data_IF_129223121071
#
_entry.id   IF_129223121071
#
_cell.length_a   1.000
_cell.length_b   1.000
_cell.length_c   1.000
_cell.angle_alpha   90.00
_cell.angle_beta   90.00
_cell.angle_gamma   90.00
#
_symmetry.space_group_name_H-M   'P 1'
#
loop_
_entity.id
_entity.type
_entity.pdbx_description
1 polymer ?
#
# COMPACT_ATOMS: atom_id res chain seq x y z
N UNK A 1 -42.32 15.50 67.64
CA UNK A 1 -42.54 14.02 66.97
C UNK A 1 -41.12 13.84 66.46
N UNK A 2 -39.74 13.48 66.82
CA UNK A 2 -39.55 12.97 67.24
C UNK A 2 -38.59 11.97 65.90
N UNK A 3 -37.74 11.76 66.25
CA UNK A 3 -37.02 11.04 67.15
C UNK A 3 -35.68 10.47 67.36
N UNK A 4 -34.31 11.03 67.61
CA UNK A 4 -33.63 9.77 68.25
C UNK A 4 -32.59 8.97 67.06
N UNK A 5 -31.47 8.70 67.90
CA UNK A 5 -30.59 9.27 68.23
C UNK A 5 -29.22 8.38 68.08
N UNK A 6 -27.90 8.43 67.79
CA UNK A 6 -26.43 7.41 67.88
C UNK A 6 -25.99 6.87 68.95
N UNK A 7 -25.38 5.82 68.69
CA UNK A 7 -24.22 4.94 69.59
C UNK A 7 -23.06 5.39 69.33
N UNK A 8 -21.85 5.52 70.27
CA UNK A 8 -21.19 5.62 71.59
C UNK A 8 -19.92 4.90 70.86
N UNK A 9 -18.62 5.39 70.65
CA UNK A 9 -17.46 5.93 71.52
C UNK A 9 -17.26 4.60 72.10
N UNK A 10 -15.52 4.15 71.78
CA UNK A 10 -14.57 3.82 73.09
C UNK A 10 -13.09 3.59 72.78
N UNK A 11 -12.15 4.40 72.21
CA UNK A 11 -10.37 3.83 72.80
C UNK A 11 -10.33 3.03 73.34
N UNK A 12 -10.14 2.02 72.89
CA UNK A 12 -8.51 1.22 74.69
C UNK A 12 -7.53 0.84 73.02
N UNK A 13 -6.22 1.09 73.17
CA UNK A 13 -4.95 1.66 73.87
C UNK A 13 -4.32 0.27 74.22
N UNK A 14 -2.92 0.16 73.81
CA UNK A 14 -1.88 -0.71 74.18
C UNK A 14 -1.17 -2.00 73.78
N UNK A 15 0.02 -2.43 73.40
CA UNK A 15 1.21 -2.15 73.62
C UNK A 15 1.89 -3.80 73.77
N UNK A 16 2.88 -4.36 73.35
CA UNK A 16 3.60 -5.36 73.49
C UNK A 16 3.68 -6.50 72.40
N UNK A 17 4.83 -6.84 71.73
CA UNK A 17 6.27 -7.03 71.94
C UNK A 17 6.55 -7.83 70.90
N UNK A 18 7.88 -6.83 70.55
CA UNK A 18 9.14 -6.88 69.32
C UNK A 18 10.17 -8.11 70.33
N UNK A 19 11.05 -9.03 70.07
CA UNK A 19 12.02 -9.70 70.55
C UNK A 19 12.32 -10.57 69.10
N UNK A 20 13.47 -10.35 68.33
CA UNK A 20 14.36 -11.28 67.87
C UNK A 20 14.46 -12.29 66.82
N UNK A 21 15.34 -11.82 65.62
CA UNK A 21 16.57 -11.91 65.46
C UNK A 21 17.73 -13.25 65.85
N UNK A 22 17.97 -14.06 64.96
CA UNK A 22 19.63 -14.00 64.84
C UNK A 22 20.05 -15.03 63.78
N UNK A 23 20.92 -15.09 62.73
CA UNK A 23 21.60 -16.09 62.07
C UNK A 23 21.83 -17.35 62.27
N UNK A 24 21.49 -17.81 60.58
CA UNK A 24 23.17 -18.82 60.67
C UNK A 24 23.41 -18.10 58.79
N UNK A 25 24.74 -17.22 59.13
CA UNK A 25 25.71 -17.51 58.43
C UNK A 25 26.23 -18.41 57.35
N UNK A 26 25.90 -18.70 56.36
CA UNK A 26 26.77 -20.08 55.72
C UNK A 26 27.80 -19.16 54.34
N UNK A 27 28.75 -19.62 54.86
CA UNK A 27 30.06 -19.50 53.90
C UNK A 27 30.74 -20.53 53.42
N UNK A 28 31.08 -20.63 52.23
CA UNK A 28 31.47 -21.36 51.37
C UNK A 28 31.33 -22.57 50.58
N UNK A 29 31.29 -22.48 48.90
CA UNK A 29 30.88 -23.66 47.84
C UNK A 29 31.43 -23.25 46.65
N UNK A 30 32.47 -23.55 46.31
CA UNK A 30 33.11 -23.52 45.08
C UNK A 30 32.33 -24.32 44.04
N UNK A 31 31.16 -23.87 43.46
CA UNK A 31 30.79 -24.60 42.54
C UNK A 31 31.02 -23.59 41.06
N UNK A 32 31.94 -24.05 40.07
CA UNK A 32 31.88 -23.52 39.22
C UNK A 32 30.76 -23.62 38.29
N UNK A 33 29.30 -22.84 38.20
CA UNK A 33 28.54 -22.92 37.82
C UNK A 33 28.68 -22.77 35.94
N UNK A 34 28.76 -23.62 34.92
CA UNK A 34 28.74 -23.14 33.60
C UNK A 34 27.65 -21.64 33.69
N UNK A 35 28.87 -20.86 33.21
CA UNK A 35 27.90 -19.63 32.90
C UNK A 35 27.43 -20.66 31.99
N UNK A 36 26.36 -20.74 31.75
CA UNK A 36 25.35 -21.08 30.58
C UNK A 36 25.20 -20.08 29.67
N UNK A 37 26.17 -19.70 28.74
CA UNK A 37 25.91 -18.72 27.47
C UNK A 37 24.68 -17.75 27.74
N UNK A 38 24.19 -16.60 27.95
CA UNK A 38 23.31 -16.03 27.73
C UNK A 38 22.49 -16.82 26.52
N UNK A 39 21.55 -16.94 26.19
CA UNK A 39 20.69 -17.86 25.15
C UNK A 39 21.14 -16.69 23.64
N UNK A 40 22.19 -17.68 22.88
CA UNK A 40 22.43 -16.79 21.85
C UNK A 40 21.04 -15.69 21.18
N UNK A 41 20.93 -14.27 20.95
CA UNK A 41 20.17 -13.55 21.02
C UNK A 41 19.54 -14.10 19.83
N UNK A 42 18.41 -14.40 20.04
CA UNK A 42 17.68 -15.41 18.09
C UNK A 42 17.54 -14.06 17.97
N UNK A 43 16.87 -14.21 16.69
CA UNK A 43 16.41 -13.38 15.60
C UNK A 43 14.89 -13.37 15.30
N UNK A 44 14.09 -12.80 14.74
CA UNK A 44 13.01 -12.42 14.46
C UNK A 44 13.05 -12.32 12.82
N UNK A 45 11.97 -12.16 12.29
CA UNK A 45 11.47 -11.87 11.20
C UNK A 45 10.86 -10.66 10.94
N UNK A 46 11.35 -9.34 10.43
CA UNK A 46 10.71 -8.03 10.08
C UNK A 46 10.45 -8.01 8.52
N UNK A 47 8.71 -7.41 8.11
CA UNK A 47 8.25 -7.75 7.45
C UNK A 47 8.63 -6.14 6.90
N UNK A 48 8.59 -5.09 5.77
CA UNK A 48 9.06 -4.04 5.50
C UNK A 48 7.62 -3.49 4.69
N UNK A 49 7.10 -2.47 5.06
CA UNK A 49 5.45 -2.25 3.63
C UNK A 49 5.60 -1.04 3.24
N UNK A 50 5.59 -0.54 2.39
CA UNK A 50 5.66 0.75 2.16
C UNK A 50 3.88 1.22 1.46
N UNK A 51 3.52 2.43 2.05
CA UNK A 51 2.13 2.82 1.93
C UNK A 51 2.44 4.56 1.48
N UNK A 52 1.30 5.29 0.47
CA UNK A 52 1.32 6.87 0.80
C UNK A 52 0.12 7.44 0.91
N UNK A 53 -0.07 8.35 1.35
CA UNK A 53 -0.92 9.55 1.43
C UNK A 53 -0.40 10.22 0.49
N UNK A 54 -1.22 9.90 -0.53
CA UNK A 54 -0.89 11.16 -1.39
C UNK A 54 -1.02 12.58 -2.01
N UNK A 55 -0.14 12.95 -2.94
CA UNK A 55 -0.23 14.09 -3.39
C UNK A 55 -1.19 14.67 -4.63
N UNK A 56 -2.04 15.20 -4.61
CA UNK A 56 -3.07 15.31 -6.28
C UNK A 56 -2.09 16.22 -7.27
N UNK A 57 -0.80 16.56 -6.95
CA UNK A 57 -0.25 17.41 -8.22
C UNK A 57 0.71 16.87 -8.88
N UNK A 58 0.97 15.42 -8.22
CA UNK A 58 2.09 14.63 -9.18
C UNK A 58 1.21 13.66 -10.20
N UNK A 59 1.62 13.41 -10.59
CA UNK A 59 1.35 12.06 -11.73
C UNK A 59 1.30 10.78 -11.64
N UNK A 60 2.77 10.85 -11.40
CA UNK A 60 3.60 9.45 -10.85
C UNK A 60 4.50 10.37 -9.54
N UNK A 61 5.21 9.38 -8.89
CA UNK A 61 6.17 9.40 -8.14
C UNK A 61 7.05 8.60 -7.41
N UNK A 62 8.14 8.55 -8.03
CA UNK A 62 8.93 7.60 -8.26
C UNK A 62 10.18 7.93 -7.03
N UNK A 63 10.54 7.17 -5.85
CA UNK A 63 11.25 7.18 -5.17
C UNK A 63 12.12 6.20 -4.50
N UNK A 64 13.58 6.05 -4.87
CA UNK A 64 14.37 4.82 -4.40
C UNK A 64 14.67 5.04 -2.76
N UNK A 65 14.10 4.10 -2.05
CA UNK A 65 14.44 4.00 -0.49
C UNK A 65 15.97 3.18 -0.74
N UNK A 66 16.83 3.84 -0.16
CA UNK A 66 18.48 2.98 -0.33
C UNK A 66 18.88 1.96 0.58
N UNK A 67 18.46 3.12 1.99
CA UNK A 67 18.43 2.22 3.84
C UNK A 67 17.56 2.26 4.28
N UNK A 68 17.47 0.96 5.12
CA UNK A 68 16.68 1.07 6.51
C UNK A 68 17.61 0.59 7.74
N UNK A 69 17.92 1.75 8.47
CA UNK A 69 18.09 1.29 9.67
C UNK A 69 17.33 1.53 11.38
N UNK A 70 17.42 0.19 12.05
CA UNK A 70 16.59 0.43 13.17
C UNK A 70 18.02 0.35 14.37
N UNK A 71 17.86 1.42 15.50
CA UNK A 71 18.37 1.71 16.26
C UNK A 71 17.63 0.94 17.37
N UNK A 72 18.53 0.08 18.33
CA UNK A 72 17.57 -0.92 19.47
C UNK A 72 17.41 0.78 20.96
N UNK A 73 16.83 0.07 22.12
CA UNK A 73 16.96 1.02 23.07
C UNK A 73 18.28 0.83 23.86
N UNK A 74 18.98 0.03 23.62
CA UNK A 74 20.41 -0.74 24.04
C UNK A 74 21.30 0.66 23.28
N UNK A 75 20.91 1.19 22.30
CA UNK A 75 21.91 1.72 21.27
C UNK A 75 22.20 1.29 20.51
N UNK A 76 22.23 -0.17 20.04
CA UNK A 76 22.97 -1.10 18.31
C UNK A 76 21.78 -0.45 17.33
N UNK A 77 22.95 -0.62 16.36
CA UNK A 77 22.42 -0.65 15.00
C UNK A 77 22.30 -1.57 14.26
N UNK A 78 20.94 -1.62 13.72
CA UNK A 78 21.26 -2.92 12.47
C UNK A 78 20.26 -2.43 11.42
N UNK A 79 21.11 -2.73 10.39
CA UNK A 79 20.54 -2.78 9.01
C UNK A 79 19.38 -3.86 8.76
N UNK A 80 18.47 -2.92 7.75
CA UNK A 80 17.23 -3.73 7.81
C UNK A 80 16.87 -4.04 6.09
N UNK A 81 17.51 -2.91 5.43
CA UNK A 81 17.67 -2.54 3.91
C UNK A 81 19.06 -1.79 4.15
N UNK A 82 20.04 -2.79 3.20
CA UNK A 82 21.30 -2.11 3.20
C UNK A 82 21.23 -1.50 1.42
N UNK A 83 21.86 -0.23 1.36
CA UNK A 83 21.84 -0.01 -0.05
C UNK A 83 22.08 -0.68 -1.30
N UNK A 84 22.93 -1.62 -1.59
CA UNK A 84 23.35 -2.85 -1.96
C UNK A 84 22.07 -3.42 -2.86
N UNK A 85 20.80 -3.08 -1.45
CA UNK A 85 19.13 -4.10 -2.04
C UNK A 85 18.25 -2.99 -2.00
N UNK A 86 19.13 -1.54 -2.64
CA UNK A 86 18.01 -0.29 -2.80
C UNK A 86 16.94 -0.91 -3.84
N UNK A 87 15.58 0.23 -3.22
CA UNK A 87 14.35 -0.29 -4.13
C UNK A 87 13.59 0.95 -4.50
N UNK A 88 13.80 0.91 -5.69
CA UNK A 88 12.21 2.10 -6.02
C UNK A 88 10.91 1.73 -6.20
N UNK A 89 10.03 2.97 -6.17
CA UNK A 89 8.98 2.68 -5.42
C UNK A 89 7.71 3.76 -5.93
N UNK A 90 7.22 3.53 -7.07
CA UNK A 90 6.02 4.11 -7.36
C UNK A 90 5.26 4.59 -6.06
N UNK A 91 5.07 5.85 -5.47
CA UNK A 91 4.65 6.01 -4.46
C UNK A 91 2.75 6.46 -4.35
N UNK A 92 2.82 7.37 -5.51
CA UNK A 92 1.56 7.39 -6.07
C UNK A 92 0.36 6.41 -5.70
N UNK A 93 0.78 5.45 -6.59
CA UNK A 93 -0.04 4.17 -7.06
C UNK A 93 -0.33 3.70 -5.70
N UNK A 94 0.29 3.58 -4.41
CA UNK A 94 0.52 2.71 -2.97
C UNK A 94 -0.67 3.27 -1.75
N UNK A 95 -1.03 4.50 -2.77
CA UNK A 95 -2.10 5.00 -1.75
C UNK A 95 -3.28 3.81 -1.65
N UNK A 96 -3.83 3.80 -0.48
CA UNK A 96 -4.52 2.40 0.14
C UNK A 96 -4.45 1.24 -0.58
N UNK A 97 -2.83 1.21 -1.25
CA UNK A 97 -2.66 -0.23 -2.13
C UNK A 97 -1.15 -0.53 -0.72
N UNK A 98 -0.66 -0.66 0.00
CA UNK A 98 0.69 -1.51 0.95
C UNK A 98 1.49 -2.38 -0.15
N UNK A 99 2.35 -2.08 -0.52
CA UNK A 99 3.68 -2.87 -1.08
C UNK A 99 4.48 -3.72 -0.30
N UNK A 100 5.45 -4.65 -0.12
CA UNK A 100 6.23 -4.85 0.45
C UNK A 100 7.78 -5.15 -0.37
N UNK A 101 8.29 -4.00 0.58
CA UNK A 101 9.96 -3.60 0.39
C UNK A 101 11.06 -4.67 0.57
N UNK A 102 10.71 -5.47 1.39
CA UNK A 102 11.62 -6.21 1.98
C UNK A 102 10.79 -7.43 3.30
N UNK A 103 11.11 -8.46 2.85
CA UNK A 103 11.30 -9.49 4.38
C UNK A 103 12.57 -9.64 5.02
N UNK A 104 13.09 -8.80 6.32
CA UNK A 104 14.10 -9.04 6.82
C UNK A 104 14.72 -10.13 7.82
N UNK A 105 15.50 -10.16 8.14
CA UNK A 105 16.19 -10.73 9.68
C UNK A 105 16.83 -10.15 10.69
N UNK A 106 15.91 -10.34 11.42
CA UNK A 106 16.85 -8.84 12.47
C UNK A 106 16.95 -9.66 14.02
N UNK A 107 18.04 -9.20 14.51
CA UNK A 107 17.81 -9.42 15.59
C UNK A 107 16.94 -9.15 16.74
N UNK A 108 16.44 -9.96 18.09
CA UNK A 108 16.12 -9.75 18.80
C UNK A 108 16.27 -8.66 19.41
N UNK A 109 15.15 -7.09 19.65
CA UNK A 109 15.92 -6.12 20.81
C UNK A 109 14.29 -5.27 20.62
N UNK A 110 13.99 -4.40 21.33
CA UNK A 110 13.27 -3.08 21.33
C UNK A 110 13.77 -2.14 20.60
N UNK A 111 13.47 -1.74 19.40
CA UNK A 111 13.82 -0.64 18.39
C UNK A 111 13.02 0.23 19.05
N UNK A 112 13.79 1.32 19.02
CA UNK A 112 13.08 2.39 19.47
C UNK A 112 13.55 3.80 18.57
N UNK A 113 14.07 4.17 17.30
CA UNK A 113 14.11 4.60 16.10
C UNK A 113 14.12 3.85 14.95
N UNK A 114 13.92 4.59 13.72
CA UNK A 114 14.50 3.97 12.52
C UNK A 114 15.03 5.39 11.47
N UNK A 115 16.35 4.94 10.92
CA UNK A 115 16.94 5.94 9.96
C UNK A 115 16.60 5.09 8.43
N UNK A 116 15.88 6.10 7.86
CA UNK A 116 15.63 5.96 6.15
C UNK A 116 16.12 6.86 5.36
N UNK A 117 17.20 6.32 4.57
CA UNK A 117 17.98 7.38 3.37
C UNK A 117 17.21 6.58 1.99
N UNK A 118 16.82 7.72 1.77
CA UNK A 118 15.52 8.06 0.27
C UNK A 118 17.05 9.23 -1.06
N UNK A 119 16.81 8.91 -2.48
CA UNK A 119 17.45 9.55 -3.25
C UNK A 119 16.37 10.69 -3.79
N UNK A 120 16.50 11.31 -4.58
CA UNK A 120 16.17 11.94 -5.08
C UNK A 120 14.87 11.92 -6.02
N UNK A 121 13.78 11.93 -5.84
CA UNK A 121 12.59 11.18 -6.41
C UNK A 121 12.70 12.26 -8.18
N UNK A 122 11.53 11.12 -8.87
CA UNK A 122 11.28 11.59 -10.43
C UNK A 122 9.65 11.21 -10.45
N UNK A 123 9.26 12.79 -10.97
CA UNK A 123 7.84 13.05 -11.06
C UNK A 123 7.21 13.43 -12.25
N UNK A 124 6.03 13.16 -12.72
CA UNK A 124 5.31 13.20 -13.89
C UNK A 124 4.64 14.17 -13.33
N UNK A 125 5.01 16.01 -13.78
CA UNK A 125 3.72 16.59 -13.62
C UNK A 125 3.28 17.38 -14.83
N UNK A 126 1.46 17.78 -14.61
CA UNK A 126 0.81 18.23 -15.88
C UNK A 126 1.08 19.62 -15.53
N UNK A 127 1.18 20.48 -16.79
CA UNK A 127 1.21 22.24 -16.89
C UNK A 127 -0.11 22.44 -17.65
N UNK A 128 -0.94 22.85 -16.84
CA UNK A 128 -2.12 23.71 -17.03
C UNK A 128 -2.36 24.37 -18.03
N UNK A 129 -1.31 25.23 -17.92
CA UNK A 129 -0.82 26.21 -19.37
C UNK A 129 -0.55 26.01 -20.49
N UNK A 130 0.26 24.57 -20.35
CA UNK A 130 0.52 24.18 -21.55
C UNK A 130 -0.13 22.84 -22.17
N UNK A 131 -0.97 21.96 -21.34
CA UNK A 131 -1.58 20.99 -21.47
C UNK A 131 -0.53 19.94 -21.21
N UNK A 132 0.43 20.08 -21.05
CA UNK A 132 1.68 18.98 -21.66
C UNK A 132 2.02 18.48 -20.25
N UNK A 133 2.52 16.80 -20.08
CA UNK A 133 2.92 15.95 -19.52
C UNK A 133 4.65 16.06 -19.46
N UNK A 134 5.34 16.63 -18.21
CA UNK A 134 6.92 16.63 -18.15
C UNK A 134 7.27 15.49 -17.05
N UNK A 135 8.52 14.43 -17.46
CA UNK A 135 9.54 14.55 -16.33
C UNK A 135 10.00 15.88 -15.37
N UNK A 136 10.59 14.98 -14.32
CA UNK A 136 10.52 16.55 -13.30
C UNK A 136 11.49 15.59 -11.99
N UNK A 137 12.86 16.04 -11.89
CA UNK A 137 13.57 15.41 -10.85
C UNK A 137 13.36 16.54 -10.13
N UNK A 138 12.70 15.95 -8.78
CA UNK A 138 12.86 16.95 -7.22
C UNK A 138 14.17 17.08 -6.33
N UNK A 139 14.88 17.77 -6.32
CA UNK A 139 16.22 18.05 -5.55
C UNK A 139 15.82 17.73 -3.79
N UNK A 140 16.65 16.55 -3.58
CA UNK A 140 16.26 16.41 -1.69
C UNK A 140 16.61 17.09 -0.95
N UNK A 141 15.64 17.87 0.01
CA UNK A 141 16.96 18.34 0.76
C UNK A 141 17.22 18.05 2.01
N UNK A 142 16.92 16.64 2.14
CA UNK A 142 17.15 15.68 3.76
C UNK A 142 16.97 14.53 2.80
N UNK A 143 18.30 13.57 2.67
CA UNK A 143 18.33 12.27 2.51
C UNK A 143 18.01 11.34 3.33
N UNK A 144 18.17 11.70 4.17
CA UNK A 144 18.29 10.74 5.73
C UNK A 144 17.21 11.03 6.48
N UNK A 145 16.05 10.85 7.12
CA UNK A 145 15.05 10.98 7.90
C UNK A 145 14.80 10.02 9.30
N UNK A 146 15.48 10.45 10.37
CA UNK A 146 15.27 9.54 11.85
C UNK A 146 13.58 9.70 12.51
N UNK A 147 12.83 8.37 12.09
CA UNK A 147 11.86 8.74 12.63
C UNK A 147 11.73 7.75 14.11
N UNK A 148 10.48 8.20 15.31
CA UNK A 148 10.57 7.58 16.50
C UNK A 148 9.76 6.09 16.06
N UNK A 149 10.16 4.71 16.46
CA UNK A 149 9.83 3.70 16.44
C UNK A 149 9.33 3.36 17.51
N UNK A 150 8.31 2.41 17.91
CA UNK A 150 7.94 1.31 18.62
C UNK A 150 7.85 0.03 18.54
N UNK A 151 9.15 -0.64 17.86
CA UNK A 151 8.98 -1.93 17.56
C UNK A 151 9.82 -3.51 18.06
N UNK A 152 9.10 -3.96 18.54
CA UNK A 152 9.39 -5.36 19.87
C UNK A 152 10.10 -6.53 18.85
N UNK A 153 10.91 -6.84 18.81
CA UNK A 153 11.58 -8.06 17.89
C UNK A 153 11.79 -9.52 18.55
N UNK A 154 11.01 -10.17 18.97
CA UNK A 154 11.29 -11.20 19.46
C UNK A 154 11.96 -12.68 18.92
N UNK A 155 12.90 -13.52 19.52
CA UNK A 155 13.22 -14.93 18.80
C UNK A 155 11.87 -15.20 18.25
N UNK A 156 12.20 -15.98 16.78
CA UNK A 156 11.07 -16.53 16.18
C UNK A 156 10.07 -16.37 15.72
N UNK A 157 9.62 -14.71 15.92
CA UNK A 157 8.78 -14.07 15.85
C UNK A 157 8.82 -13.28 14.31
N UNK A 158 7.46 -13.30 14.21
CA UNK A 158 7.12 -11.88 13.14
C UNK A 158 6.33 -10.62 13.42
N UNK A 159 7.57 -9.43 13.13
CA UNK A 159 6.61 -8.63 13.41
C UNK A 159 6.61 -7.28 11.85
N UNK A 160 6.07 -6.30 11.67
CA UNK A 160 5.41 -5.66 10.27
C UNK A 160 6.02 -3.96 10.71
N UNK A 161 6.92 -3.71 9.94
CA UNK A 161 7.10 -2.34 9.61
C UNK A 161 6.46 -1.66 8.77
N UNK A 162 5.58 -0.47 8.49
CA UNK A 162 4.88 0.18 7.52
C UNK A 162 6.00 1.45 7.45
N UNK A 163 6.43 1.94 6.54
CA UNK A 163 6.44 3.42 6.07
C UNK A 163 5.90 3.85 5.23
N UNK A 164 4.85 5.17 6.13
CA UNK A 164 4.04 5.73 5.20
C UNK A 164 4.30 7.22 5.45
N UNK A 165 4.73 7.40 3.46
CA UNK A 165 5.22 8.26 2.99
C UNK A 165 3.72 9.32 3.01
N UNK A 166 3.68 10.88 3.39
CA UNK A 166 3.02 11.47 3.49
C UNK A 166 3.21 12.75 2.57
N UNK A 167 3.00 12.17 1.08
CA UNK A 167 3.63 12.44 -0.13
C UNK A 167 2.98 13.89 -0.67
N UNK A 168 2.04 14.55 0.02
CA UNK A 168 1.25 15.81 -0.02
C UNK A 168 2.07 17.03 0.83
N UNK A 169 2.74 16.23 2.13
CA UNK A 169 3.46 17.16 2.93
C UNK A 169 4.74 17.23 2.08
N UNK A 170 5.38 16.44 1.50
CA UNK A 170 6.86 16.08 1.54
C UNK A 170 7.70 16.95 -0.15
N UNK A 171 5.71 16.81 -0.96
CA UNK A 171 6.28 17.94 -1.90
C UNK A 171 6.02 19.36 -2.09
N UNK A 172 6.77 20.40 -2.03
CA UNK A 172 6.53 21.80 -1.87
C UNK A 172 7.12 22.81 -3.10
N UNK A 173 6.34 23.86 -3.06
CA UNK A 173 6.82 24.59 -3.76
C UNK A 173 7.28 25.73 -3.22
N UNK A 174 8.04 26.08 -3.86
CA UNK A 174 9.20 27.21 -3.23
C UNK A 174 9.04 28.70 -3.74
N UNK A 175 9.50 30.09 -3.62
CA UNK A 175 8.85 31.20 -3.91
C UNK A 175 8.90 31.48 -5.23
N UNK A 176 10.01 30.20 -5.89
CA UNK A 176 9.78 30.99 -7.27
C UNK A 176 8.98 29.71 -8.44
N UNK A 177 8.50 28.94 -7.43
CA UNK A 177 7.54 28.03 -8.31
C UNK A 177 8.09 26.49 -8.57
N UNK A 178 9.39 26.31 -8.24
CA UNK A 178 10.41 25.30 -8.13
C UNK A 178 9.92 23.88 -6.75
N UNK A 179 9.97 22.92 -7.41
CA UNK A 179 9.50 21.60 -6.70
C UNK A 179 10.72 21.46 -5.52
N UNK A 180 10.19 21.13 -4.31
CA UNK A 180 11.39 20.94 -3.17
C UNK A 180 10.95 19.70 -2.46
N UNK A 181 11.73 18.50 -2.17
CA UNK A 181 10.97 16.92 -1.66
C UNK A 181 11.67 17.30 -0.37
N UNK A 182 11.25 17.74 0.77
CA UNK A 182 11.22 16.47 2.28
C UNK A 182 10.69 15.96 2.93
N UNK A 183 11.66 14.75 2.81
CA UNK A 183 10.22 13.44 3.03
C UNK A 183 9.80 13.61 4.62
N UNK A 184 8.35 13.36 4.39
CA UNK A 184 7.59 13.29 5.79
C UNK A 184 7.23 12.34 5.52
N UNK A 185 7.98 11.17 6.42
CA UNK A 185 7.72 9.41 7.08
C UNK A 185 6.73 9.52 7.81
N UNK A 186 6.08 8.81 8.48
CA UNK A 186 5.35 8.00 9.91
C UNK A 186 6.20 5.96 9.46
N UNK A 187 6.81 6.00 10.75
CA UNK A 187 7.25 4.49 10.79
C UNK A 187 6.14 3.79 11.84
N UNK A 188 5.02 2.95 11.07
CA UNK A 188 4.04 2.03 11.96
C UNK A 188 4.36 0.78 12.18
N UNK A 189 3.85 0.34 13.30
CA UNK A 189 4.75 -0.98 13.78
C UNK A 189 2.83 -1.52 12.94
N UNK A 190 3.00 -2.64 12.73
CA UNK A 190 2.44 -3.49 12.18
C UNK A 190 1.58 -4.22 13.06
N UNK A 191 0.23 -4.45 13.46
CA UNK A 191 -0.17 -5.36 14.54
C UNK A 191 -0.47 -6.73 13.76
N UNK A 192 -1.25 -7.39 14.57
CA UNK A 192 -1.50 -9.09 14.44
C UNK A 192 -2.85 -9.08 15.39
N UNK A 193 -3.14 -7.96 15.99
CA UNK A 193 -4.11 -8.25 16.87
C UNK A 193 -5.15 -7.54 16.66
N UNK A 194 -6.49 -8.21 17.16
CA UNK A 194 -7.82 -7.59 16.30
C UNK A 194 -7.69 -5.36 16.74
N UNK A 195 -7.78 -4.91 15.47
CA UNK A 195 -8.12 -3.41 15.88
C UNK A 195 -6.28 -2.68 15.60
N UNK A 196 -5.79 -3.65 15.25
CA UNK A 196 -4.00 -3.39 14.83
C UNK A 196 -4.11 -2.48 13.33
N UNK A 197 -3.26 -2.18 12.87
CA UNK A 197 -3.17 -1.85 11.69
C UNK A 197 -2.23 -3.29 11.04
N UNK A 198 -3.35 -3.70 10.18
CA UNK A 198 -2.99 -5.05 9.72
C UNK A 198 -1.43 -4.98 8.31
N UNK A 199 -0.92 -6.00 8.33
CA UNK A 199 -0.10 -5.98 7.16
C UNK A 199 -0.34 -6.53 5.98
N UNK A 200 -0.87 -5.87 5.17
CA UNK A 200 -1.84 -6.70 3.97
C UNK A 200 -0.91 -5.89 2.64
N UNK A 201 -1.32 -6.96 1.30
CA UNK A 201 -0.75 -6.62 -0.08
C UNK A 201 -2.28 -6.53 -0.53
N UNK A 202 -2.57 -5.95 -1.55
CA UNK A 202 -3.76 -5.32 -2.18
C UNK A 202 -3.30 -5.66 -3.92
N UNK A 203 -3.96 -6.16 -4.82
CA UNK A 203 -3.75 -6.14 -6.22
C UNK A 203 -2.01 -6.39 -6.31
N UNK A 204 -1.37 -6.84 -5.56
CA UNK A 204 0.05 -6.94 -6.18
C UNK A 204 0.37 -7.85 -7.31
N UNK A 205 0.90 -7.68 -8.06
CA UNK A 205 1.49 -8.33 -9.11
C UNK A 205 3.00 -9.75 -8.59
N UNK A 206 2.81 -10.85 -8.78
CA UNK A 206 3.48 -11.75 -8.13
C UNK A 206 4.01 -12.86 -9.27
N UNK A 207 5.18 -12.95 -9.05
CA UNK A 207 5.65 -14.60 -9.97
C UNK A 207 5.66 -16.25 -8.80
N UNK A 208 5.03 -16.81 -9.46
CA UNK A 208 5.07 -17.91 -8.96
C UNK A 208 6.53 -18.62 -8.65
N UNK A 209 6.99 -18.70 -7.64
CA UNK A 209 8.30 -19.84 -7.45
C UNK A 209 8.30 -21.35 -7.01
N UNK A 210 7.60 -21.08 -6.09
CA UNK A 210 7.37 -22.91 -5.63
C UNK A 210 6.00 -23.00 -5.35
N UNK A 211 5.43 -24.28 -5.16
CA UNK A 211 3.68 -24.48 -5.44
C UNK A 211 4.35 -25.77 -4.24
N UNK A 212 3.75 -25.44 -3.07
CA UNK A 212 3.96 -26.70 -1.96
C UNK A 212 1.84 -27.37 -1.83
N UNK A 213 1.46 -27.98 -2.78
CA UNK A 213 0.09 -28.84 -2.00
C UNK A 213 0.08 -29.54 -0.77
N UNK A 214 1.18 -29.88 -0.17
CA UNK A 214 1.34 -30.60 1.28
C UNK A 214 0.57 -29.69 2.31
N UNK A 215 0.79 -28.30 2.13
CA UNK A 215 0.68 -27.36 2.85
C UNK A 215 -0.37 -26.31 2.83
N UNK A 216 -1.09 -26.48 1.58
CA UNK A 216 -1.51 -25.47 0.96
C UNK A 216 -0.68 -23.81 0.97
N UNK A 217 0.37 -24.20 0.28
CA UNK A 217 1.21 -23.08 0.58
C UNK A 217 1.78 -22.75 -0.85
N UNK A 218 2.21 -21.25 -1.02
CA UNK A 218 3.37 -21.33 -2.77
C UNK A 218 4.30 -20.16 -2.20
N UNK A 219 5.21 -19.90 -3.05
CA UNK A 219 6.14 -18.80 -3.30
C UNK A 219 5.64 -17.91 -3.93
N UNK A 220 5.88 -16.65 -3.82
CA UNK A 220 6.03 -15.67 -4.84
C UNK A 220 7.00 -15.02 -4.84
N UNK A 221 7.77 -14.30 -5.96
CA UNK A 221 8.35 -12.93 -5.98
C UNK A 221 7.97 -12.37 -6.72
N UNK A 222 7.97 -10.53 -5.70
CA UNK A 222 7.63 -9.32 -6.36
C UNK A 222 8.08 -8.77 -7.01
N UNK A 223 7.68 -8.11 -7.76
CA UNK A 223 8.59 -7.38 -8.94
C UNK A 223 9.24 -6.41 -8.25
N UNK A 224 10.46 -5.41 -8.39
CA UNK A 224 11.26 -4.66 -8.23
C UNK A 224 12.06 -3.92 -9.12
N UNK A 225 12.26 -2.47 -8.66
CA UNK A 225 13.00 -1.65 -9.62
C UNK A 225 13.77 -0.84 -9.64
N UNK A 226 14.53 0.00 -9.82
CA UNK A 226 15.82 1.19 -9.33
C UNK A 226 15.95 1.62 -11.18
N UNK A 227 15.68 3.03 -11.38
CA UNK A 227 16.17 3.67 -11.97
C UNK A 227 15.13 2.83 -13.39
N UNK A 228 14.13 2.13 -13.51
CA UNK A 228 13.45 1.30 -14.72
C UNK A 228 14.74 0.37 -14.98
N UNK A 229 15.61 0.05 -14.07
CA UNK A 229 16.19 -1.40 -14.21
C UNK A 229 15.67 -2.70 -13.56
N UNK A 230 14.80 -3.71 -14.10
CA UNK A 230 14.45 -4.53 -13.01
C UNK A 230 15.58 -5.09 -12.09
N UNK A 231 15.09 -5.81 -10.97
CA UNK A 231 15.69 -6.29 -9.55
C UNK A 231 14.47 -7.20 -9.34
N UNK A 232 15.44 -8.39 -8.41
CA UNK A 232 14.39 -9.05 -7.95
C UNK A 232 13.75 -8.43 -6.77
N UNK A 233 13.10 -8.63 -6.89
CA UNK A 233 12.02 -7.96 -5.61
C UNK A 233 12.01 -8.86 -4.64
N UNK A 234 10.93 -8.67 -2.95
CA UNK A 234 10.96 -9.73 -1.94
C UNK A 234 10.13 -10.74 -2.25
N UNK A 235 10.68 -12.13 -1.89
CA UNK A 235 9.97 -13.45 -2.40
C UNK A 235 9.04 -13.55 -0.78
N UNK A 236 7.46 -13.33 -1.14
CA UNK A 236 6.57 -13.77 0.12
C UNK A 236 6.53 -15.72 0.25
N UNK A 237 5.97 -16.01 1.66
CA UNK A 237 5.25 -17.31 1.33
C UNK A 237 4.14 -17.14 1.42
N UNK A 238 3.17 -17.87 0.58
CA UNK A 238 1.53 -17.34 0.54
C UNK A 238 1.14 -18.85 1.21
N UNK A 239 -0.05 -18.53 1.91
CA UNK A 239 -0.91 -19.60 2.20
C UNK A 239 -2.27 -19.19 1.71
N UNK A 240 -3.23 -20.35 1.27
CA UNK A 240 -4.37 -20.42 0.95
C UNK A 240 -5.44 -21.21 2.25
N UNK A 241 -6.37 -20.53 2.28
CA UNK A 241 -7.56 -21.79 3.25
C UNK A 241 -9.06 -21.76 2.18
N UNK A 242 -9.93 -22.15 2.81
CA UNK A 242 -11.22 -22.57 2.68
C UNK A 242 -11.75 -20.99 2.12
N UNK A 243 -11.40 -19.94 2.95
CA UNK A 243 -11.76 -18.14 2.52
C UNK A 243 -11.35 -17.83 0.97
N UNK A 244 -10.18 -18.20 1.23
CA UNK A 244 -9.31 -17.77 -0.29
C UNK A 244 -10.19 -18.24 -1.75
N UNK A 245 -10.10 -16.61 -2.09
CA UNK A 245 -11.01 -16.57 -3.69
C UNK A 245 -9.78 -16.95 -4.64
N UNK A 246 -10.42 -17.91 -5.60
CA UNK A 246 -9.57 -18.07 -6.65
C UNK A 246 -10.36 -17.44 -7.81
N UNK A 247 -9.48 -16.83 -8.83
CA UNK A 247 -9.72 -15.86 -10.25
C UNK A 247 -9.60 -16.97 -11.03
N UNK A 248 -10.09 -17.20 -12.02
CA UNK A 248 -9.25 -17.80 -13.25
C UNK A 248 -8.85 -18.76 -13.53
N UNK A 249 -8.73 -19.29 -11.97
CA UNK A 249 -8.09 -20.81 -11.33
C UNK A 249 -9.57 -21.30 -10.72
N UNK A 250 -9.18 -23.11 -10.23
CA UNK A 250 -10.02 -23.20 -9.56
C UNK A 250 -9.17 -23.77 -7.93
N UNK A 251 -8.09 -23.92 -7.85
CA UNK A 251 -7.04 -24.41 -6.70
C UNK A 251 -5.65 -23.91 -6.85
N UNK A 252 -4.68 -23.99 -6.04
CA UNK A 252 -3.41 -23.93 -5.78
C UNK A 252 -2.47 -24.81 -7.02
N UNK A 253 -3.58 -25.98 -7.15
CA UNK A 253 -3.13 -27.17 -8.18
C UNK A 253 -2.66 -26.81 -9.50
N UNK A 254 -3.94 -25.57 -9.89
CA UNK A 254 -3.94 -25.10 -11.22
C UNK A 254 -2.66 -24.02 -11.38
N UNK A 255 -1.44 -23.70 -10.24
CA UNK A 255 -0.36 -22.91 -10.56
C UNK A 255 0.93 -23.76 -10.68
N UNK A 256 1.59 -22.96 -11.34
CA UNK A 256 2.79 -23.59 -11.47
C UNK A 256 3.93 -22.75 -11.44
N UNK A 257 5.34 -23.00 -10.98
CA UNK A 257 6.30 -22.14 -11.24
C UNK A 257 6.12 -21.19 -12.65
N UNK A 258 6.55 -19.73 -12.18
CA UNK A 258 6.61 -18.83 -13.03
C UNK A 258 5.01 -18.86 -14.00
N UNK A 259 3.86 -19.00 -13.77
CA UNK A 259 3.08 -18.48 -13.35
C UNK A 259 2.91 -16.93 -12.79
N UNK A 260 2.24 -16.09 -13.17
CA UNK A 260 2.30 -14.34 -13.16
C UNK A 260 0.87 -14.19 -12.60
N UNK A 261 0.56 -13.70 -11.26
CA UNK A 261 -0.67 -13.28 -10.80
C UNK A 261 -0.94 -12.43 -10.19
N UNK A 262 -2.04 -12.12 -9.47
CA UNK A 262 -2.31 -10.94 -8.75
C UNK A 262 -3.01 -11.47 -7.47
N UNK A 263 -2.09 -10.59 -6.55
CA UNK A 263 -2.36 -11.51 -5.06
C UNK A 263 -3.20 -9.99 -4.25
N UNK A 264 -3.93 -10.43 -3.13
CA UNK A 264 -4.44 -9.94 -2.24
C UNK A 264 -4.21 -10.98 -1.10
N UNK A 265 -3.22 -10.57 0.01
CA UNK A 265 -3.04 -11.10 1.13
C UNK A 265 -2.44 -10.53 2.28
N UNK A 266 -3.05 -11.14 3.53
CA UNK A 266 -2.53 -10.76 4.49
C UNK A 266 -1.46 -11.56 5.44
N UNK A 267 -0.28 -10.42 6.17
CA UNK A 267 0.60 -10.74 6.95
C UNK A 267 -0.09 -11.50 8.20
N UNK A 268 -0.10 -13.14 8.36
CA UNK A 268 0.29 -13.80 9.79
C UNK A 268 1.31 -13.66 10.88
N UNK A 269 0.98 -13.58 12.11
CA UNK A 269 1.79 -13.63 13.02
C UNK A 269 2.92 -14.65 12.50
N UNK A 270 2.72 -15.89 11.85
CA UNK A 270 3.49 -17.05 11.22
C UNK A 270 4.74 -16.68 10.80
N UNK A 271 4.53 -15.33 10.33
CA UNK A 271 5.24 -14.87 8.90
C UNK A 271 5.17 -15.28 7.17
N UNK A 272 3.82 -16.04 7.23
CA UNK A 272 3.93 -16.16 5.78
C UNK A 272 2.15 -14.98 5.19
N UNK A 273 1.59 -14.73 4.20
CA UNK A 273 0.73 -14.44 4.11
C UNK A 273 -0.55 -14.82 3.87
N UNK A 274 -1.55 -14.81 4.26
CA UNK A 274 -2.54 -15.69 3.95
C UNK A 274 -3.28 -14.67 3.07
N UNK A 275 -3.67 -15.98 1.57
CA UNK A 275 -4.44 -15.18 0.40
C UNK A 275 -6.17 -14.93 0.77
N UNK A 276 -6.11 -13.63 0.63
CA UNK A 276 -7.73 -13.41 0.32
C UNK A 276 -7.88 -13.47 -1.11
N UNK A 277 -7.51 -13.41 -2.27
CA UNK A 277 -7.54 -13.47 -3.92
C UNK A 277 -6.45 -14.08 -4.31
N UNK A 278 -6.60 -15.06 -4.91
CA UNK A 278 -5.73 -15.09 -6.45
C UNK A 278 -6.40 -15.52 -7.59
N UNK A 279 -5.48 -14.43 -8.33
CA UNK A 279 -5.54 -14.41 -9.74
C UNK A 279 -4.77 -15.01 -9.84
N UNK A 280 -4.77 -16.03 -11.30
CA UNK A 280 -3.58 -16.47 -12.39
C UNK A 280 -3.59 -15.20 -13.46
N UNK A 281 -3.20 -14.85 -14.10
CA UNK A 281 -3.10 -13.86 -15.16
C UNK A 281 -3.09 -15.07 -16.21
N UNK A 282 -4.35 -14.71 -17.02
CA UNK A 282 -4.27 -16.07 -18.48
C UNK A 282 -4.32 -15.69 -19.51
N UNK A 283 -3.10 -13.96 -19.69
CA UNK A 283 -3.05 -13.48 -21.12
C UNK A 283 -1.68 -14.07 -21.59
N UNK A 284 -1.53 -13.44 -22.71
CA UNK A 284 -0.19 -14.84 -23.49
C UNK A 284 1.33 -13.62 -23.02
N UNK A 285 1.99 -14.51 -23.11
CA UNK A 285 3.55 -13.89 -23.32
C UNK A 285 3.60 -12.28 -24.36
N UNK A 286 3.35 -11.62 -23.04
CA UNK A 286 3.33 -9.98 -23.60
C UNK A 286 3.56 -8.87 -21.91
N UNK A 287 4.55 -7.77 -22.72
CA UNK A 287 4.68 -7.02 -21.66
C UNK A 287 3.48 -6.56 -21.01
N UNK A 288 3.15 -6.89 -19.67
CA UNK A 288 2.43 -6.15 -18.67
C UNK A 288 2.53 -4.52 -18.51
N UNK A 289 1.33 -3.32 -18.86
CA UNK A 289 1.79 -2.56 -18.05
C UNK A 289 0.36 -1.70 -17.70
N UNK A 290 1.08 -1.44 -16.28
CA UNK A 290 -0.14 -0.31 -15.61
C UNK A 290 0.06 1.13 -15.56
N UNK A 291 -1.45 1.92 -15.53
CA UNK A 291 -1.20 3.33 -15.57
C UNK A 291 -2.46 4.06 -15.97
N UNK A 292 -2.09 5.55 -15.53
CA UNK A 292 -3.18 6.03 -16.12
C UNK A 292 -3.23 6.50 -17.33
N UNK A 293 -4.25 6.60 -18.34
CA UNK A 293 -5.00 7.06 -19.71
C UNK A 293 -4.29 8.75 -19.90
N UNK A 294 -3.68 9.29 -20.27
CA UNK A 294 -3.07 10.59 -20.58
C UNK A 294 -3.29 10.94 -21.57
N UNK A 295 -3.47 10.19 -22.95
CA UNK A 295 -4.14 10.37 -24.36
C UNK A 295 -4.81 9.47 -24.82
N UNK A 296 -5.77 9.83 -25.98
CA UNK A 296 -6.53 8.61 -27.02
C UNK A 296 -6.49 9.36 -27.97
N UNK A 297 -6.19 8.52 -29.18
CA UNK A 297 -6.63 9.42 -30.45
C UNK A 297 -7.85 8.09 -30.93
N UNK A 298 -8.94 8.55 -31.73
CA UNK A 298 -9.52 9.87 -32.01
C UNK A 298 -9.51 10.38 -30.46
N UNK A 299 -9.73 11.74 -29.97
CA UNK A 299 -10.24 12.35 -28.35
C UNK A 299 -11.53 11.91 -28.48
N UNK A 300 -12.20 11.62 -29.40
CA UNK A 300 -14.12 11.81 -29.48
C UNK A 300 -13.90 10.35 -30.17
N UNK A 301 -15.13 9.53 -30.07
CA UNK A 301 -15.26 8.47 -30.73
C UNK A 301 -14.62 6.92 -30.16
N UNK A 302 -14.61 6.04 -31.06
CA UNK A 302 -13.86 4.92 -30.84
C UNK A 302 -12.21 5.02 -30.78
N UNK A 303 -11.49 5.10 -29.71
CA UNK A 303 -10.09 5.02 -29.91
C UNK A 303 -9.82 3.80 -30.55
N UNK A 304 -8.66 4.20 -31.37
CA UNK A 304 -7.98 3.30 -32.04
C UNK A 304 -6.51 3.06 -31.53
N UNK A 305 -5.92 3.92 -30.59
CA UNK A 305 -4.51 3.84 -29.91
C UNK A 305 -4.78 4.67 -28.61
N UNK A 306 -3.69 4.86 -27.43
CA UNK A 306 -3.73 5.78 -26.35
C UNK A 306 -2.75 5.30 -26.10
N UNK A 307 -2.60 6.19 -24.91
CA UNK A 307 -1.10 6.54 -24.01
C UNK A 307 -1.57 6.32 -22.65
N UNK A 308 -0.45 5.76 -22.07
CA UNK A 308 -0.79 5.64 -20.27
C UNK A 308 0.74 6.55 -20.03
N UNK A 309 0.69 6.83 -18.64
CA UNK A 309 1.42 7.48 -17.85
C UNK A 309 1.30 5.68 -17.26
N UNK A 310 3.01 5.38 -17.01
CA UNK A 310 3.52 4.14 -17.05
C UNK A 310 3.83 4.37 -14.80
N UNK A 311 3.39 3.35 -14.40
CA UNK A 311 3.05 3.33 -12.79
C UNK A 311 3.70 1.83 -12.74
N UNK A 312 3.51 0.78 -13.28
CA UNK A 312 4.22 -0.31 -13.26
C UNK A 312 4.10 -1.50 -14.49
N UNK A 313 5.10 -2.24 -14.69
CA UNK A 313 4.93 -3.34 -15.46
C UNK A 313 5.84 -4.78 -15.17
N UNK A 314 5.04 -5.35 -15.82
CA UNK A 314 5.79 -6.94 -15.94
C UNK A 314 5.57 -7.93 -17.12
N UNK A 315 6.80 -8.67 -17.51
CA UNK A 315 8.24 -8.18 -17.12
C UNK A 315 8.47 -7.01 -17.60
N UNK A 316 9.62 -6.69 -16.82
CA UNK A 316 9.92 -5.04 -17.22
C UNK A 316 11.51 -5.48 -18.51
N UNK A 317 11.01 -5.00 -19.76
CA UNK A 317 12.27 -4.70 -20.37
C UNK A 317 13.28 -3.53 -19.99
N UNK A 318 14.22 -3.81 -20.26
CA UNK A 318 14.90 -2.33 -20.49
C UNK A 318 14.50 -1.13 -20.79
N UNK A 319 14.01 -0.01 -20.08
CA UNK A 319 13.99 0.93 -20.57
C UNK A 319 12.05 1.06 -20.78
N UNK A 320 11.16 1.32 -19.58
CA UNK A 320 9.86 1.76 -20.01
C UNK A 320 9.98 3.01 -19.76
N UNK A 321 10.26 3.78 -20.37
CA UNK A 321 9.98 5.33 -19.73
C UNK A 321 8.74 5.84 -19.27
N UNK A 322 8.18 7.17 -18.70
CA UNK A 322 7.15 7.29 -17.91
C UNK A 322 6.01 7.27 -18.69
N UNK A 323 5.91 6.85 -20.15
CA UNK A 323 5.08 7.15 -21.08
C UNK A 323 4.74 6.33 -21.98
N UNK A 324 3.69 5.46 -22.34
CA UNK A 324 4.06 4.16 -23.11
C UNK A 324 2.28 4.39 -23.81
N UNK A 325 2.59 3.52 -25.02
CA UNK A 325 1.09 4.09 -26.45
C UNK A 325 0.96 2.66 -27.05
N UNK A 326 -0.41 2.23 -26.55
CA UNK A 326 -0.78 0.94 -27.57
C UNK A 326 -2.10 1.50 -28.38
N UNK A 327 -1.61 0.43 -29.61
CA UNK A 327 -2.47 0.44 -30.60
C UNK A 327 -4.04 -0.52 -30.69
N UNK A 328 -5.03 -0.37 -30.64
CA UNK A 328 -6.62 -0.89 -30.52
C UNK A 328 -6.86 -1.46 -31.85
N UNK A 329 -7.23 -2.83 -32.20
CA UNK A 329 -7.14 -3.18 -33.44
C UNK A 329 -8.56 -4.40 -32.90
N UNK A 330 -9.35 -5.05 -33.76
CA UNK A 330 -10.09 -5.43 -33.66
C UNK A 330 -9.97 -6.96 -32.84
N UNK A 331 -8.87 -7.24 -32.79
CA UNK A 331 -8.09 -8.60 -31.72
C UNK A 331 -7.96 -8.06 -30.43
N UNK A 332 -8.08 -6.60 -29.96
CA UNK A 332 -7.77 -6.28 -28.83
C UNK A 332 -9.14 -6.51 -27.75
N UNK A 333 -8.81 -7.43 -26.97
CA UNK A 333 -9.63 -7.48 -26.15
C UNK A 333 -9.61 -6.85 -24.18
N UNK A 334 -11.02 -6.23 -24.44
CA UNK A 334 -11.59 -5.27 -23.32
C UNK A 334 -12.22 -5.84 -21.70
N UNK A 335 -11.90 -5.31 -20.98
CA UNK A 335 -12.39 -6.06 -19.73
C UNK A 335 -11.92 -5.42 -18.55
N UNK A 336 -12.84 -5.43 -17.37
CA UNK A 336 -12.90 -4.55 -16.31
C UNK A 336 -12.72 -5.48 -15.22
N UNK A 337 -11.84 -4.86 -14.63
CA UNK A 337 -11.60 -6.15 -13.18
C UNK A 337 -12.72 -5.42 -11.89
N UNK A 338 -13.29 -6.38 -11.68
CA UNK A 338 -14.43 -6.91 -11.18
C UNK A 338 -14.22 -7.02 -9.52
N UNK A 339 -12.69 -6.99 -9.22
CA UNK A 339 -12.46 -7.60 -7.77
C UNK A 339 -13.12 -6.98 -6.44
N UNK A 340 -14.10 -6.98 -5.71
CA UNK A 340 -14.46 -6.75 -4.39
C UNK A 340 -15.18 -5.32 -4.64
N UNK A 341 -15.85 -4.81 -6.22
CA UNK A 341 -16.89 -3.92 -6.75
C UNK A 341 -18.25 -5.31 -6.98
N UNK A 342 -18.98 -4.09 -6.49
CA UNK A 342 -20.40 -5.19 -6.89
C UNK A 342 -21.03 -4.40 -8.54
N UNK A 343 -20.46 -4.52 -9.36
CA UNK A 343 -20.32 -4.27 -10.56
C UNK A 343 -21.47 -4.63 -11.28
N UNK A 344 -21.88 -5.92 -10.71
CA UNK A 344 -23.38 -6.22 -11.17
C UNK A 344 -24.62 -5.14 -10.91
N UNK A 345 -24.28 -4.46 -9.92
CA UNK A 345 -25.24 -3.11 -10.07
C UNK A 345 -25.01 -1.93 -10.73
N UNK A 346 -23.79 -2.03 -11.34
CA UNK A 346 -23.84 -0.87 -12.48
C UNK A 346 -24.34 -1.60 -14.07
N UNK A 347 -25.84 -0.90 -14.12
CA UNK A 347 -26.61 -1.71 -15.63
C UNK A 347 -25.91 -0.98 -16.55
N UNK A 348 -25.40 -1.84 -17.80
CA UNK A 348 -24.97 -1.16 -18.62
C UNK A 348 -23.32 -0.92 -18.21
N UNK A 349 -22.30 -1.00 -17.68
CA UNK A 349 -20.87 -0.83 -17.80
C UNK A 349 -20.66 -1.72 -18.25
N UNK A 350 -19.95 -0.88 -19.70
CA UNK A 350 -19.41 -1.34 -20.89
C UNK A 350 -18.21 -0.33 -21.20
N UNK A 351 -17.24 -0.95 -21.05
CA UNK A 351 -15.76 -0.67 -21.60
C UNK A 351 -15.04 -1.07 -22.60
N UNK A 352 -14.96 -0.63 -23.75
CA UNK A 352 -14.54 -0.51 -24.83
C UNK A 352 -14.04 0.78 -25.55
N UNK A 353 -13.37 0.65 -26.83
CA UNK A 353 -13.23 1.82 -27.28
C UNK A 353 -13.65 3.01 -27.15
N UNK A 354 -14.86 2.88 -27.31
CA UNK A 354 -16.18 3.81 -27.94
C UNK A 354 -16.01 4.86 -25.69
N UNK A 355 -15.91 4.02 -24.60
CA UNK A 355 -16.00 4.10 -23.34
C UNK A 355 -14.39 4.61 -22.48
N UNK A 356 -13.15 4.35 -23.58
CA UNK A 356 -11.87 4.53 -22.92
C UNK A 356 -11.51 6.12 -22.56
N UNK A 357 -11.20 6.21 -21.75
CA UNK A 357 -11.28 8.01 -21.49
C UNK A 357 -9.86 8.02 -20.98
N UNK A 358 -9.19 9.35 -20.92
CA UNK A 358 -8.38 10.24 -20.30
C UNK A 358 -8.95 9.96 -19.08
N UNK A 359 -7.98 9.79 -17.50
CA UNK A 359 -8.43 9.96 -16.74
C UNK A 359 -8.33 8.53 -15.57
N UNK A 360 -8.88 7.28 -16.81
CA UNK A 360 -9.16 6.06 -16.15
C UNK A 360 -7.67 4.74 -15.89
N UNK A 361 -7.60 4.17 -14.92
CA UNK A 361 -6.20 3.40 -14.51
C UNK A 361 -6.96 2.29 -15.45
N UNK A 362 -5.53 1.81 -16.59
CA UNK A 362 -5.16 0.11 -16.94
C UNK A 362 -4.58 -0.48 -17.07
N UNK A 363 -4.74 -1.61 -16.71
CA UNK A 363 -4.03 -3.03 -17.12
C UNK A 363 -3.69 -3.06 -18.17
N UNK A 364 -2.97 -2.93 -19.43
CA UNK A 364 -2.25 -3.71 -20.86
C UNK A 364 -1.51 -4.39 -21.23
N UNK A 365 -2.02 -5.37 -22.15
CA UNK A 365 -0.81 -6.15 -22.23
C UNK A 365 -0.21 -6.07 -23.64
N UNK A 366 0.71 -5.75 -23.93
CA UNK A 366 1.23 -6.05 -25.51
C UNK A 366 1.23 -7.24 -25.75
N UNK A 367 0.40 -7.17 -27.49
CA UNK A 367 0.77 -8.38 -28.08
C UNK A 367 2.35 -9.17 -28.58
N UNK A 368 3.24 -8.38 -28.48
CA UNK A 368 4.65 -8.46 -29.11
C UNK A 368 4.76 -9.05 -30.11
N UNK A 369 3.85 -8.90 -30.92
CA UNK A 369 3.80 -9.01 -32.01
C UNK A 369 4.89 -7.70 -33.58
N UNK A 370 5.17 -6.87 -32.74
CA UNK A 370 5.82 -5.73 -33.15
C UNK A 370 4.58 -4.73 -34.08
N UNK A 371 3.79 -4.69 -33.90
CA UNK A 371 2.56 -3.94 -34.21
C UNK A 371 2.00 -2.98 -32.95
N UNK A 372 2.96 -2.83 -31.70
CA UNK A 372 2.58 -2.53 -30.83
C UNK A 372 0.68 -2.34 -30.18
N UNK A 373 -0.02 -3.40 -30.97
CA UNK A 373 -1.48 -3.11 -30.24
C UNK A 373 -0.96 -4.04 -29.18
N UNK A 374 -2.33 -3.86 -28.42
CA UNK A 374 -2.54 -4.38 -27.01
C UNK A 374 -3.19 -5.70 -27.22
N UNK A 375 -3.07 -6.90 -26.62
CA UNK A 375 -3.41 -7.63 -26.84
C UNK A 375 -5.01 -8.00 -25.76
N UNK A 376 -5.09 -7.59 -24.86
CA UNK A 376 -6.19 -7.01 -23.80
C UNK A 376 -6.12 -5.33 -23.11
N UNK A 377 -6.80 -5.00 -22.99
CA UNK A 377 -6.64 -3.47 -22.19
C UNK A 377 -8.17 -3.92 -21.13
N UNK A 378 -7.54 -3.88 -19.85
CA UNK A 378 -8.52 -4.14 -18.26
C UNK A 378 -8.29 -2.77 -17.75
N UNK A 379 -9.98 -2.47 -17.58
CA UNK A 379 -10.21 -1.18 -16.51
C UNK A 379 -9.82 -1.68 -15.29
N UNK A 380 -9.26 -0.88 -14.41
CA UNK A 380 -8.47 -1.26 -13.52
C UNK A 380 -8.82 -0.01 -12.27
N UNK A 381 -8.36 -0.26 -11.01
CA UNK A 381 -8.45 0.45 -10.09
C UNK A 381 -7.33 1.83 -10.10
N UNK A 382 -8.24 2.61 -9.69
CA UNK A 382 -6.87 4.12 -9.23
C UNK A 382 -7.04 4.44 -7.79
N UNK A 383 -6.31 4.89 -7.34
CA UNK A 383 -6.53 5.73 -5.80
C UNK A 383 -6.35 7.25 -6.55
N UNK A 384 -7.04 8.04 -6.05
CA UNK A 384 -7.28 9.13 -5.79
C UNK A 384 -7.79 9.96 -4.71
N UNK A 385 -7.44 11.27 -4.65
CA UNK A 385 -7.50 12.23 -3.42
C UNK A 385 -8.05 13.34 -3.78
N UNK A 386 -8.94 13.78 -3.31
CA UNK A 386 -9.52 15.10 -3.25
C UNK A 386 -10.09 15.18 -2.73
N UNK A 387 -11.34 16.73 -2.32
CA UNK A 387 -12.56 17.38 -1.87
C UNK A 387 -13.48 16.63 -2.23
N UNK A 388 -14.32 16.30 -0.84
CA UNK A 388 -15.88 16.11 -1.09
C UNK A 388 -16.56 17.18 -1.51
N UNK A 389 -17.33 17.43 -2.86
CA UNK A 389 -17.98 18.25 -3.35
C UNK A 389 -19.14 18.71 -2.45
N UNK A 390 -20.39 19.71 -3.36
CA UNK A 390 -21.30 20.08 -2.60
C UNK A 390 -22.63 19.11 -1.93
N UNK A 391 -22.48 17.71 -2.61
CA UNK A 391 -23.53 17.04 -2.66
C UNK A 391 -23.14 15.61 -2.22
N UNK A 392 -23.27 15.15 -0.23
CA UNK A 392 -23.51 13.68 -0.05
C UNK A 392 -24.58 13.04 0.46
N UNK A 393 -24.60 12.19 -0.31
CA UNK A 393 -26.19 11.24 -0.33
C UNK A 393 -25.94 9.91 0.31
N UNK A 394 -26.69 8.57 0.42
CA UNK A 394 -26.42 7.94 0.98
C UNK A 394 -25.84 6.75 0.77
N UNK A 395 -25.77 6.33 -0.61
CA UNK A 395 -24.47 5.52 -1.33
C UNK A 395 -23.43 6.60 -2.22
N UNK A 396 -23.45 7.67 -2.50
CA UNK A 396 -22.93 8.79 -3.10
C UNK A 396 -22.42 9.80 -2.87
N UNK A 397 -20.89 10.35 -3.20
CA UNK A 397 -20.93 11.84 -3.10
C UNK A 397 -20.29 12.77 -4.30
N UNK A 398 -20.42 13.94 -4.20
CA UNK A 398 -19.21 14.44 -5.28
C UNK A 398 -18.13 14.27 -4.69
N UNK A 399 -16.96 14.69 -5.94
CA UNK A 399 -15.60 13.98 -5.37
C UNK A 399 -15.38 15.03 -6.44
N UNK A 400 -13.87 16.57 -6.28
CA UNK A 400 -13.25 16.95 -6.92
C UNK A 400 -11.75 16.50 -6.43
N UNK A 401 -11.51 16.00 -7.46
CA UNK A 401 -9.93 15.07 -7.35
C UNK A 401 -9.09 16.53 -7.18
N UNK A 402 -8.01 16.15 -6.40
CA UNK A 402 -6.63 17.77 -6.25
C UNK A 402 -5.85 17.41 -7.43
N UNK A 403 -5.38 18.31 -8.48
CA UNK A 403 -4.05 18.77 -8.96
C UNK A 403 -5.29 19.45 -10.23
N UNK A 404 -4.56 19.70 -11.33
CA UNK A 404 -5.11 20.60 -12.70
C UNK A 404 -5.50 19.54 -13.96
N UNK A 405 -5.10 18.41 -13.80
CA UNK A 405 -5.06 17.33 -14.40
C UNK A 405 -6.63 16.85 -15.23
N UNK A 406 -6.90 16.29 -14.09
CA UNK A 406 -8.27 16.20 -14.01
C UNK A 406 -9.45 17.19 -14.68
N UNK A 407 -9.12 18.27 -14.09
CA UNK A 407 -9.89 19.65 -14.26
C UNK A 407 -9.74 19.77 -15.47
N UNK A 408 -8.91 19.65 -16.32
CA UNK A 408 -8.46 20.03 -17.81
C UNK A 408 -8.94 19.18 -18.99
N UNK A 409 -9.08 17.31 -17.98
CA UNK A 409 -10.00 16.72 -18.76
C UNK A 409 -11.43 16.40 -18.73
N UNK A 410 -11.97 17.48 -18.00
CA UNK A 410 -13.38 17.07 -17.84
C UNK A 410 -13.85 16.31 -16.64
N UNK A 411 -13.13 15.78 -15.92
CA UNK A 411 -13.48 15.36 -14.81
C UNK A 411 -12.92 16.04 -13.33
N UNK A 412 -13.44 17.51 -13.44
CA UNK A 412 -12.98 18.15 -12.35
C UNK A 412 -14.00 18.19 -10.91
N UNK A 413 -15.12 17.90 -11.35
CA UNK A 413 -16.25 16.81 -10.03
C UNK A 413 -16.32 16.19 -11.16
N UNK A 414 -16.96 14.84 -10.26
CA UNK A 414 -17.75 13.11 -10.69
C UNK A 414 -18.12 13.08 -9.31
N UNK A 415 -18.94 12.22 -9.74
CA UNK A 415 -19.80 11.09 -8.43
C UNK A 415 -19.09 9.96 -7.90
N UNK A 416 -18.80 9.61 -6.69
CA UNK A 416 -18.40 8.90 -6.14
C UNK A 416 -19.38 7.59 -5.40
N UNK A 417 -19.50 6.37 -5.89
CA UNK A 417 -20.24 5.84 -5.98
C UNK A 417 -20.12 4.63 -4.96
N UNK A 418 -20.86 4.54 -3.35
CA UNK A 418 -20.21 3.21 -2.44
C UNK A 418 -21.34 2.45 -2.18
N UNK A 419 -21.11 1.35 -2.16
CA UNK A 419 -21.34 -0.02 -1.84
C UNK A 419 -22.03 -0.48 -0.82
N UNK A 420 -22.28 -1.70 -0.31
CA UNK A 420 -22.06 -2.57 0.48
C UNK A 420 -20.91 -3.16 1.44
N UNK A 421 -20.20 -3.65 0.17
CA UNK A 421 -18.74 -3.71 -0.42
C UNK A 421 -17.55 -2.77 -0.28
N UNK A 422 -18.25 -1.81 -0.83
CA UNK A 422 -17.08 -0.25 -0.20
C UNK A 422 -16.76 -0.25 1.66
N UNK A 423 -14.86 -0.67 1.71
CA UNK A 423 -14.44 -0.11 2.55
C UNK A 423 -14.63 1.46 3.04
N UNK A 424 -15.12 1.52 3.96
CA UNK A 424 -15.43 2.83 4.72
C UNK A 424 -14.16 3.39 5.95
N UNK A 425 -13.31 3.73 5.95
CA UNK A 425 -12.33 4.04 6.50
C UNK A 425 -12.09 5.36 7.47
N UNK A 426 -12.33 5.69 8.75
CA UNK A 426 -12.07 6.61 9.53
C UNK A 426 -13.16 7.34 9.37
N UNK A 427 -14.50 6.60 9.50
CA UNK A 427 -16.13 6.93 9.36
C UNK A 427 -16.69 5.90 9.66
N UNK A 428 -16.90 5.50 11.01
CA UNK A 428 -17.68 4.75 11.84
C UNK A 428 -19.02 5.03 11.39
N UNK A 429 -20.30 6.00 10.89
CA UNK A 429 -21.52 6.49 10.53
C UNK A 429 -21.48 6.75 8.96
N UNK A 430 -20.24 5.67 8.62
CA UNK A 430 -20.53 5.93 6.82
C UNK A 430 -20.44 7.03 6.06
N UNK A 431 -21.32 7.49 5.07
CA UNK A 431 -20.85 8.81 4.32
C UNK A 431 -21.39 10.17 5.24
N UNK A 432 -21.72 9.84 5.82
CA UNK A 432 -23.02 10.97 7.19
C UNK A 432 -21.32 11.58 7.58
N UNK A 433 -20.11 10.91 8.27
CA UNK A 433 -18.85 11.48 8.57
C UNK A 433 -18.72 12.37 7.46
N UNK A 434 -18.79 12.92 6.16
CA UNK A 434 -18.59 13.48 5.42
C UNK A 434 -19.10 15.05 5.33
N UNK A 435 -18.20 15.83 5.30
CA UNK A 435 -18.45 17.46 5.32
C UNK A 435 -18.42 18.08 4.08
N UNK A 436 -19.69 18.22 3.45
CA UNK A 436 -19.60 18.78 1.92
C UNK A 436 -18.49 20.26 1.69
N UNK A 437 -18.15 20.02 0.86
CA UNK A 437 -16.54 21.14 0.73
C UNK A 437 -15.98 20.96 1.80
N UNK A 438 -15.60 20.30 2.30
CA UNK A 438 -14.86 20.91 3.85
C UNK A 438 -13.18 19.29 3.68
N UNK A 439 -14.53 18.23 3.73
CA UNK A 439 -13.70 16.50 3.66
C UNK A 439 -12.97 16.63 2.76
N UNK A 440 -11.64 15.72 2.99
CA UNK A 440 -10.51 15.44 2.05
C UNK A 440 -10.74 14.01 2.14
N UNK A 441 -10.91 13.35 1.20
CA UNK A 441 -10.54 11.95 1.28
C UNK A 441 -9.74 11.34 0.22
N UNK A 442 -9.71 10.03 0.72
CA UNK A 442 -8.66 9.51 -0.04
C UNK A 442 -9.77 8.16 -1.13
N UNK A 443 -9.84 8.06 -2.27
CA UNK A 443 -11.09 7.08 -2.75
C UNK A 443 -9.95 5.81 -3.63
N UNK A 444 -10.05 4.97 -3.27
CA UNK A 444 -9.62 3.94 -4.29
C UNK A 444 -10.92 3.07 -5.12
N UNK A 445 -11.14 2.76 -6.10
CA UNK A 445 -11.84 2.04 -7.00
C UNK A 445 -11.71 1.96 -8.39
N UNK A 446 -12.67 2.01 -9.30
CA UNK A 446 -12.43 1.77 -10.87
C UNK A 446 -13.20 3.34 -11.41
N UNK A 447 -12.56 3.99 -12.10
CA UNK A 447 -13.33 4.97 -13.36
C UNK A 447 -14.12 4.98 -13.95
N UNK A 448 -15.69 4.74 -14.07
CA UNK A 448 -15.93 4.03 -15.27
C UNK A 448 -16.92 5.47 -15.91
N UNK A 449 -17.44 5.27 -17.18
CA UNK A 449 -18.27 6.52 -17.67
C UNK A 449 -19.01 6.05 -17.99
N UNK A 450 -20.69 6.91 -17.85
CA UNK A 450 -22.10 6.57 -17.91
C UNK A 450 -22.66 7.49 -19.06
N UNK A 451 -22.72 7.63 -19.95
CA UNK A 451 -23.11 8.63 -20.99
C UNK A 451 -22.47 10.16 -20.39
N UNK A 452 -20.67 9.63 -20.70
CA UNK A 452 -20.31 10.71 -21.35
C UNK A 452 -19.63 11.17 -19.59
N UNK A 453 -20.20 10.95 -18.55
CA UNK A 453 -20.21 11.34 -17.21
C UNK A 453 -19.24 10.57 -16.78
N UNK A 454 -18.45 10.54 -15.22
CA UNK A 454 -17.20 9.83 -15.06
C UNK A 454 -18.34 9.20 -13.78
N UNK A 455 -17.58 8.26 -13.29
CA UNK A 455 -18.27 7.74 -11.90
C UNK A 455 -17.09 6.70 -11.30
N UNK A 456 -16.92 7.32 -10.24
CA UNK A 456 -15.80 6.27 -9.70
C UNK A 456 -16.73 5.19 -9.05
N UNK A 457 -16.21 3.86 -8.82
CA UNK A 457 -16.73 2.80 -8.08
C UNK A 457 -16.21 2.83 -7.18
N UNK A 458 -16.01 2.82 -5.22
CA UNK A 458 -15.17 3.06 -4.63
C UNK A 458 -15.11 1.57 -4.22
N UNK A 459 -14.11 1.08 -3.79
CA UNK A 459 -13.67 -0.16 -2.92
C UNK A 459 -13.30 0.26 -1.99
N UNK A 460 -12.82 1.31 -2.08
CA UNK A 460 -12.40 2.01 -0.55
C UNK A 460 -12.45 3.24 -0.38
N UNK A 461 -12.86 3.99 0.70
CA UNK A 461 -13.00 5.29 0.43
C UNK A 461 -12.57 5.44 2.40
N UNK A 462 -11.68 6.26 2.59
CA UNK A 462 -10.38 6.80 3.78
C UNK A 462 -10.74 8.36 4.19
N UNK A 463 -11.73 8.99 4.92
CA UNK A 463 -11.07 10.21 5.09
C UNK A 463 -10.28 10.43 5.68
N UNK A 464 -9.46 11.75 5.00
CA UNK A 464 -8.07 12.05 5.41
C UNK A 464 -8.29 13.23 6.74
N UNK A 465 -7.72 13.43 8.09
CA UNK A 465 -8.47 13.87 8.86
C UNK A 465 -8.12 15.67 8.50
N UNK A 466 -8.92 16.33 8.43
CA UNK A 466 -8.50 17.94 8.64
C UNK A 466 -6.96 18.37 9.10
#
# INVERSE_FOLDING_TARGET
MRDVAPTYFRLCSSVFILLWCISLSTCGGNGAGNGGNPPPGGNGTVVLFAEDQPSGNALTFRLTVDSIVLTSSAGATVTALASTEKRELEWRSRTLAPTVIKVATIPAATYTSVALTVEAPSTMLFDSASGTISETSIPVQTSTVSLPLNLTVNPGDVAGLRLDLNLRDSVQTDSTGALLFNPHFQAITVSFSTGGIPGYVDGVPAVVTNVNLSNNQFTVTLPGFVSLQPIQGPSLTVQSDSSTRFETISSLADLTPGNTLELDAQLQSSGNFLAQVIKRDTVLPGQKIWGMVIARSPASGSATSFTMLVQDADPVPTAIGFMFSFNIDASTHFRVSTEDLPLASFPNLNFDPQTLRVGQFLYAVDRQDGTGAADSITLDEISMVGQVGPSVGTSNFDFVPDGNFFAANGLGQFSVTVTSATELESMPSGLSNLNANQSIVSVRGVLVFQSGSGVLVAKRVRLLQP
#
